data_IF_236281122137
#
_entry.id   IF_236281122137
#
_cell.length_a   1.000
_cell.length_b   1.000
_cell.length_c   1.000
_cell.angle_alpha   90.00
_cell.angle_beta   90.00
_cell.angle_gamma   90.00
#
_symmetry.space_group_name_H-M   'P 1'
#
loop_
_entity.id
_entity.type
_entity.pdbx_description
1 polymer ?
#
# COMPACT_ATOMS: atom_id res chain seq x y z
N UNK A 1 3.29 -0.35 30.21
CA UNK A 1 2.36 0.09 28.93
C UNK A 1 1.65 -1.30 28.95
N UNK A 2 -0.15 -1.03 28.99
CA UNK A 2 -0.89 -1.99 28.95
C UNK A 2 -1.24 -2.31 27.52
N UNK A 3 -0.81 -3.54 27.05
CA UNK A 3 -1.14 -4.42 26.09
C UNK A 3 -2.45 -3.94 25.36
N UNK A 4 -3.44 -4.28 26.05
CA UNK A 4 -4.91 -4.36 25.95
C UNK A 4 -5.09 -2.79 25.53
N UNK A 5 -4.75 -1.93 25.62
CA UNK A 5 -4.64 -0.59 25.00
C UNK A 5 -4.48 0.06 23.74
N UNK A 6 -3.06 -0.95 23.38
CA UNK A 6 -3.22 -1.16 21.84
C UNK A 6 -4.64 -1.19 20.96
N UNK A 7 -5.36 -2.26 21.50
CA UNK A 7 -5.99 -2.95 20.29
C UNK A 7 -7.16 -1.67 19.99
N UNK A 8 -7.04 -0.94 21.47
CA UNK A 8 -8.51 -0.08 20.93
C UNK A 8 -8.02 1.26 20.20
N UNK A 9 -6.82 1.10 19.63
CA UNK A 9 -6.14 2.03 18.50
C UNK A 9 -6.98 1.22 17.19
N UNK A 10 -7.37 2.22 16.04
CA UNK A 10 -8.22 2.03 14.73
C UNK A 10 -6.91 2.03 13.66
N UNK A 11 -6.67 1.00 13.50
CA UNK A 11 -5.65 0.55 12.21
C UNK A 11 -6.65 0.06 11.08
N UNK A 12 -6.51 1.26 9.98
CA UNK A 12 -6.98 0.89 8.89
C UNK A 12 -5.91 -0.59 7.79
N UNK A 13 -6.52 -0.85 6.71
CA UNK A 13 -5.90 -1.97 5.83
C UNK A 13 -5.57 -1.06 4.57
N UNK A 14 -4.36 -1.05 4.04
CA UNK A 14 -4.35 -0.62 2.55
C UNK A 14 -3.13 -1.46 2.44
N UNK A 15 -3.40 -0.78 0.62
CA UNK A 15 -2.25 -1.85 -0.52
C UNK A 15 -1.64 -0.24 -0.65
N UNK A 16 -0.09 -0.21 -0.22
CA UNK A 16 1.05 0.50 -0.44
C UNK A 16 1.61 0.08 -1.84
N UNK A 17 1.01 0.60 -2.77
CA UNK A 17 2.14 0.34 -4.63
C UNK A 17 3.83 1.59 -4.54
N UNK A 18 4.38 1.29 -5.51
CA UNK A 18 5.43 1.36 -6.00
C UNK A 18 5.86 0.99 -7.10
N UNK A 19 6.31 1.83 -7.38
CA UNK A 19 6.79 1.20 -9.66
C UNK A 19 8.37 1.95 -9.69
N UNK A 20 9.53 0.96 -9.79
CA UNK A 20 10.98 1.74 -10.11
C UNK A 20 10.81 1.48 -11.20
N UNK A 21 11.44 1.78 -12.29
CA UNK A 21 11.51 1.54 -13.62
C UNK A 21 10.55 1.28 -14.34
N UNK A 22 10.49 -0.06 -14.13
CA UNK A 22 9.18 -1.00 -15.40
C UNK A 22 9.35 -2.09 -14.99
N UNK A 23 9.25 -1.90 -13.12
CA UNK A 23 8.65 -3.04 -11.94
C UNK A 23 7.67 -2.33 -10.85
N UNK A 24 6.52 -3.11 -10.99
CA UNK A 24 5.63 -2.84 -10.20
C UNK A 24 5.62 -3.18 -8.91
N UNK A 25 5.31 -2.80 -7.82
CA UNK A 25 5.52 -3.91 -6.80
C UNK A 25 4.29 -3.00 -5.57
N UNK A 26 3.90 -4.11 -4.60
CA UNK A 26 2.58 -3.66 -3.82
C UNK A 26 2.79 -4.83 -2.45
N UNK A 27 2.29 -4.23 -0.99
CA UNK A 27 2.25 -4.54 -0.21
C UNK A 27 1.24 -4.39 0.86
N UNK A 28 0.87 -5.01 1.85
CA UNK A 28 -0.70 -4.32 2.82
C UNK A 28 0.52 -3.27 4.01
N UNK A 29 -0.16 -2.74 3.94
CA UNK A 29 -0.01 -1.83 5.70
C UNK A 29 -1.05 -1.61 6.21
N UNK A 30 -0.97 -1.03 7.35
CA UNK A 30 -1.89 -0.89 8.22
C UNK A 30 -1.69 0.49 8.71
N UNK A 31 -0.70 1.01 8.60
CA UNK A 31 -0.71 2.42 9.28
C UNK A 31 -0.65 3.71 7.96
N UNK A 32 -1.44 4.39 7.99
CA UNK A 32 -1.47 5.29 6.58
C UNK A 32 -2.41 6.34 7.50
N UNK A 33 -2.00 8.15 7.48
CA UNK A 33 -1.89 8.70 8.16
C UNK A 33 -2.07 10.00 7.92
N UNK A 34 -2.74 10.99 8.04
CA UNK A 34 -3.22 12.56 7.72
C UNK A 34 -2.03 13.06 8.58
N UNK A 35 -0.41 13.89 8.45
CA UNK A 35 0.42 14.10 9.53
C UNK A 35 -0.12 15.84 9.41
N UNK A 36 -0.38 16.26 7.96
CA UNK A 36 -0.45 17.68 8.33
C UNK A 36 -1.59 17.81 7.02
N UNK A 37 -2.33 19.01 6.59
CA UNK A 37 -3.39 19.71 5.89
C UNK A 37 -2.94 21.04 4.53
N UNK A 38 -1.77 21.82 5.79
CA UNK A 38 -1.12 22.84 4.98
C UNK A 38 0.41 22.96 4.78
N UNK A 39 0.94 22.09 4.07
CA UNK A 39 0.43 21.37 3.12
C UNK A 39 0.00 20.32 3.15
N UNK A 40 -0.78 19.14 2.78
CA UNK A 40 -0.89 17.80 2.85
C UNK A 40 0.16 17.31 3.07
N UNK A 41 -0.02 16.43 4.29
CA UNK A 41 1.32 15.02 4.34
C UNK A 41 0.48 14.14 4.68
N UNK A 42 0.79 13.06 4.37
CA UNK A 42 0.55 11.45 4.27
C UNK A 42 1.95 10.94 5.36
N UNK A 43 1.90 10.46 6.32
CA UNK A 43 2.93 9.49 6.93
C UNK A 43 2.19 8.07 6.92
N UNK A 44 3.11 7.47 6.03
CA UNK A 44 3.30 6.00 6.61
C UNK A 44 4.12 5.01 6.95
N UNK A 45 3.77 3.74 7.54
CA UNK A 45 4.79 3.10 8.00
C UNK A 45 5.27 1.66 7.70
N UNK A 46 6.03 1.64 7.12
CA UNK A 46 6.42 0.31 5.80
C UNK A 46 7.80 -0.69 6.88
N UNK A 47 7.94 -1.34 6.65
CA UNK A 47 8.73 -2.55 7.36
C UNK A 47 10.13 -2.44 6.30
N UNK A 48 10.96 -2.20 6.95
CA UNK A 48 12.70 -1.86 5.91
C UNK A 48 12.57 -2.99 5.32
N UNK A 49 12.47 -4.35 5.54
CA UNK A 49 12.70 -5.51 5.15
C UNK A 49 11.76 -6.21 4.06
N UNK A 50 10.43 -4.92 3.51
CA UNK A 50 9.82 -5.15 2.26
C UNK A 50 10.26 -4.32 1.12
N UNK A 51 10.22 -4.74 0.31
CA UNK A 51 10.37 -4.67 -0.86
C UNK A 51 10.07 -3.15 -1.04
N UNK A 52 8.76 -3.37 -1.49
CA UNK A 52 8.40 -1.72 -1.80
C UNK A 52 8.63 -0.73 -0.67
N UNK A 53 9.07 -0.77 0.37
CA UNK A 53 9.99 0.36 1.04
C UNK A 53 11.31 0.64 0.41
N UNK A 54 11.92 -0.41 -0.35
CA UNK A 54 13.05 0.19 -1.02
C UNK A 54 12.77 0.88 -1.92
N UNK A 55 11.67 0.67 -3.13
CA UNK A 55 11.54 1.50 -4.02
C UNK A 55 11.33 2.48 -4.04
N UNK A 56 10.14 3.13 -2.41
CA UNK A 56 9.68 4.05 -2.46
C UNK A 56 11.15 5.09 -1.92
N UNK A 57 11.91 4.91 -1.52
CA UNK A 57 13.28 5.06 -1.12
C UNK A 57 13.86 6.05 -2.23
N UNK A 58 13.76 4.77 -2.81
CA UNK A 58 14.29 5.40 -4.01
C UNK A 58 13.92 6.13 -5.60
N UNK A 59 12.64 6.08 -5.32
CA UNK A 59 11.50 7.07 -6.11
C UNK A 59 11.42 7.90 -5.58
N UNK A 60 10.71 8.20 -4.33
CA UNK A 60 10.13 9.15 -3.54
C UNK A 60 8.51 8.98 -3.57
N UNK A 61 8.60 8.03 -4.52
CA UNK A 61 6.62 7.69 -5.06
C UNK A 61 6.04 6.60 -4.21
N UNK A 62 4.63 7.20 -3.93
CA UNK A 62 4.14 5.71 -3.93
C UNK A 62 2.50 6.20 -4.10
N UNK A 63 1.63 5.21 -3.58
CA UNK A 63 0.12 5.27 -4.06
C UNK A 63 -0.42 4.17 -3.01
N UNK A 64 -1.65 4.57 -2.30
CA UNK A 64 -2.19 3.88 -1.13
C UNK A 64 -3.84 3.84 -1.38
N UNK A 65 -3.99 2.76 -1.64
CA UNK A 65 -5.34 2.21 -1.91
C UNK A 65 -5.83 1.98 -0.44
N UNK A 66 -7.06 2.58 -0.04
CA UNK A 66 -7.97 2.15 1.01
C UNK A 66 -8.50 0.99 0.89
N UNK A 67 -8.52 -0.12 1.98
CA UNK A 67 -9.02 -1.38 1.33
C UNK A 67 -10.69 -1.08 2.05
N UNK A 68 -11.63 -1.66 1.61
CA UNK A 68 -13.29 -1.63 2.42
C UNK A 68 -13.17 -2.91 2.47
N UNK A 69 -14.46 -3.14 3.48
CA UNK A 69 -14.64 -3.92 4.08
C UNK A 69 -15.19 -5.28 3.10
N UNK A 70 -15.27 -4.91 1.83
CA UNK A 70 -15.46 -5.63 0.68
C UNK A 70 -14.10 -6.61 0.18
N UNK A 71 -13.35 -5.71 0.77
CA UNK A 71 -11.88 -6.87 0.25
C UNK A 71 -11.80 -7.88 0.46
N UNK A 72 -11.33 -8.79 -0.67
CA UNK A 72 -11.54 -10.46 -0.35
C UNK A 72 -9.95 -10.54 -0.01
N UNK A 73 -10.01 -11.84 0.33
CA UNK A 73 -9.00 -12.82 1.29
C UNK A 73 -7.66 -12.90 0.03
N UNK A 74 -8.14 -12.66 -1.21
CA UNK A 74 -7.05 -12.95 -2.06
C UNK A 74 -6.26 -12.06 -2.38
N UNK A 75 -7.04 -10.51 -1.84
CA UNK A 75 -6.56 -9.72 -2.33
C UNK A 75 -5.00 -9.49 -1.27
N UNK A 76 -5.27 -9.89 -0.13
CA UNK A 76 -4.27 -9.71 0.88
C UNK A 76 -3.12 -10.68 1.01
N UNK A 77 -3.35 -12.11 0.06
CA UNK A 77 -2.31 -13.28 -0.23
C UNK A 77 -1.89 -12.42 -1.22
N UNK A 78 -2.15 -12.23 -2.20
CA UNK A 78 -1.71 -11.36 -3.36
C UNK A 78 -0.71 -10.54 -2.97
N UNK A 79 -0.92 -9.17 -1.93
CA UNK A 79 0.15 -8.49 -1.85
C UNK A 79 1.15 -8.69 -0.13
N UNK A 80 0.42 -9.32 0.69
CA UNK A 80 0.49 -9.17 1.96
C UNK A 80 1.32 -10.93 2.31
N UNK A 81 1.73 -12.08 1.78
CA UNK A 81 2.26 -13.02 2.01
C UNK A 81 3.36 -13.52 0.92
N UNK A 82 3.17 -12.85 0.15
CA UNK A 82 4.54 -12.57 -0.38
C UNK A 82 5.50 -11.82 -0.93
N UNK A 83 7.03 -11.91 -1.02
CA UNK A 83 7.66 -10.96 -1.72
C UNK A 83 8.17 -10.15 -2.72
N UNK A 84 7.69 -9.44 -3.28
CA UNK A 84 8.16 -8.99 -4.68
C UNK A 84 9.29 -9.18 -4.79
N UNK A 85 10.03 -9.24 -4.37
CA UNK A 85 11.82 -9.96 -4.33
C UNK A 85 12.29 -11.16 -5.21
N UNK A 86 11.12 -12.34 -4.72
CA UNK A 86 10.67 -13.34 -5.32
C UNK A 86 9.83 -13.78 -6.22
N UNK A 87 8.21 -12.57 -6.03
CA UNK A 87 7.81 -12.66 -7.17
C UNK A 87 7.55 -11.49 -8.22
N UNK A 88 6.60 -11.18 -9.07
CA UNK A 88 6.14 -10.38 -9.61
C UNK A 88 4.56 -10.01 -9.14
N UNK A 89 4.21 -9.35 -8.45
CA UNK A 89 2.64 -9.65 -8.17
C UNK A 89 1.43 -9.16 -8.62
N UNK A 90 2.06 -7.85 -9.81
CA UNK A 90 0.93 -7.07 -10.79
C UNK A 90 1.34 -8.06 -12.32
N UNK A 91 2.06 -9.45 -12.02
CA UNK A 91 1.99 -9.72 -13.23
C UNK A 91 0.57 -11.01 -13.43
N UNK A 92 -0.31 -11.18 -14.38
CA UNK A 92 -1.60 -11.26 -14.64
C UNK A 92 -2.69 -10.67 -13.53
N UNK A 93 -2.22 -9.40 -12.38
CA UNK A 93 -3.33 -9.18 -11.86
C UNK A 93 -3.98 -8.10 -12.34
N UNK A 94 -5.21 -7.82 -12.88
CA UNK A 94 -5.97 -7.20 -13.67
C UNK A 94 -7.09 -6.32 -12.62
N UNK A 95 -7.25 -6.19 -11.49
CA UNK A 95 -7.52 -5.46 -10.73
C UNK A 95 -7.13 -4.21 -10.18
N UNK A 96 -6.41 -3.31 -11.22
CA UNK A 96 -5.60 -2.41 -11.00
C UNK A 96 -5.73 -1.63 -12.40
N UNK A 97 -5.39 0.05 -11.96
CA UNK A 97 -4.98 0.77 -12.96
C UNK A 97 -3.94 1.60 -12.62
N UNK A 98 -3.52 2.55 -13.61
CA UNK A 98 -2.41 3.91 -13.06
C UNK A 98 -2.96 4.84 -12.35
N UNK A 99 -2.29 5.90 -12.04
CA UNK A 99 -3.08 6.76 -11.60
C UNK A 99 -1.68 8.02 -11.70
N UNK A 100 -2.06 8.90 -11.43
CA UNK A 100 -1.68 10.26 -12.36
C UNK A 100 0.05 9.93 -11.98
N UNK A 101 0.58 9.35 -11.19
CA UNK A 101 1.89 9.64 -10.65
C UNK A 101 2.23 8.02 -11.54
N UNK A 102 1.80 7.67 -12.38
CA UNK A 102 2.07 6.40 -13.02
C UNK A 102 1.82 4.86 -12.23
N UNK A 103 2.13 5.18 -10.78
CA UNK A 103 1.68 3.77 -10.22
C UNK A 103 0.24 3.57 -10.26
N UNK A 104 0.30 1.70 -10.26
CA UNK A 104 -0.95 1.09 -9.94
C UNK A 104 -2.02 1.40 -8.64
N UNK A 105 -2.78 1.37 -8.72
CA UNK A 105 -3.72 1.70 -7.74
C UNK A 105 -5.00 0.67 -7.48
N UNK A 106 -5.40 -0.44 -6.39
CA UNK A 106 -6.22 -1.08 -6.43
C UNK A 106 -7.85 -0.56 -7.03
N UNK A 107 -8.41 -1.53 -7.98
CA UNK A 107 -9.87 -1.07 -8.71
C UNK A 107 -10.85 -1.80 -7.35
N UNK A 108 -10.83 -3.21 -7.01
CA UNK A 108 -11.72 -3.69 -6.36
C UNK A 108 -11.29 -3.77 -4.91
N UNK A 109 -12.61 -3.99 -4.55
CA UNK A 109 -12.31 -4.10 -2.50
C UNK A 109 -11.53 -2.87 -2.20
N UNK A 110 -11.40 -1.34 -2.71
CA UNK A 110 -11.25 -0.65 -2.44
C UNK A 110 -12.58 0.83 -2.07
N UNK A 111 -12.08 1.40 -0.84
CA UNK A 111 -13.21 3.12 -1.39
C UNK A 111 -12.68 4.00 -2.04
N UNK A 112 -11.32 4.08 -1.97
CA UNK A 112 -10.52 5.39 -2.34
C UNK A 112 -8.78 5.12 -2.69
N UNK A 113 -8.10 6.06 -3.85
CA UNK A 113 -6.73 5.77 -3.19
C UNK A 113 -6.07 7.01 -3.32
N UNK A 114 -4.98 6.95 -2.47
CA UNK A 114 -4.13 8.48 -2.97
C UNK A 114 -2.76 8.42 -3.03
N UNK A 115 -2.30 8.96 -4.47
CA UNK A 115 -1.13 9.23 -5.50
C UNK A 115 -0.33 10.12 -4.54
N UNK A 116 0.83 10.06 -4.49
CA UNK A 116 1.96 10.81 -3.74
C UNK A 116 3.20 11.01 -4.60
#
# INVERSE_FOLDING_TARGET
MNKKAMYKLSYGLFVLTAKDAEKDNGCIINTAVQAASEPNQLSICVNKANYTHDMIQKTGKFTVSVLSQEAQFGLFEQFGFQSGRNVNKFEAFEKCARGLNGIYYITEGTNAYISV
#
